data_IF_100376977971
#
_entry.id   IF_100376977971
#
_cell.length_a   1.000
_cell.length_b   1.000
_cell.length_c   1.000
_cell.angle_alpha   90.00
_cell.angle_beta   90.00
_cell.angle_gamma   90.00
#
_symmetry.space_group_name_H-M   'P 1'
#
loop_
_entity.id
_entity.type
_entity.pdbx_description
1 polymer ?
#
# COMPACT_ATOMS: atom_id res chain seq x y z
N UNK A 1 -24.40 29.75 -36.84
CA UNK A 1 -24.37 28.86 -35.77
C UNK A 1 -23.21 27.87 -35.94
N UNK A 2 -22.66 27.52 -35.37
CA UNK A 2 -21.36 26.22 -35.67
C UNK A 2 -21.60 25.40 -34.78
N UNK A 3 -21.81 24.13 -34.26
CA UNK A 3 -21.82 23.18 -33.31
C UNK A 3 -20.08 23.01 -33.00
N UNK A 4 -19.57 22.97 -32.22
CA UNK A 4 -18.29 22.25 -31.68
C UNK A 4 -18.61 21.04 -30.77
N UNK A 5 -18.88 20.10 -31.14
CA UNK A 5 -19.31 18.49 -30.77
C UNK A 5 -17.59 18.69 -29.99
N UNK A 6 -17.81 19.00 -29.07
CA UNK A 6 -16.97 18.48 -27.47
C UNK A 6 -16.50 17.11 -27.20
N UNK A 7 -15.54 16.24 -28.32
CA UNK A 7 -15.25 15.33 -27.76
C UNK A 7 -15.11 14.61 -26.41
N UNK A 8 -15.78 13.77 -25.70
CA UNK A 8 -15.74 13.08 -24.37
C UNK A 8 -14.36 12.71 -24.37
N UNK A 9 -12.96 13.40 -23.75
CA UNK A 9 -11.75 12.84 -23.43
C UNK A 9 -12.07 12.42 -22.45
N UNK A 10 -11.67 10.80 -22.88
CA UNK A 10 -11.64 9.65 -21.22
C UNK A 10 -9.83 9.93 -21.36
N UNK A 11 -9.71 10.70 -20.01
CA UNK A 11 -8.36 10.04 -19.32
C UNK A 11 -7.92 8.54 -19.26
N UNK A 12 -7.59 7.94 -19.76
CA UNK A 12 -7.18 6.75 -19.26
C UNK A 12 -5.66 7.07 -18.61
N UNK A 13 -6.04 7.59 -17.35
CA UNK A 13 -4.93 8.34 -16.75
C UNK A 13 -4.60 6.16 -15.77
N UNK A 14 -3.22 6.07 -16.37
CA UNK A 14 -2.76 4.26 -16.27
C UNK A 14 -2.17 5.03 -14.91
N UNK A 15 -2.94 4.52 -13.64
CA UNK A 15 -2.91 4.26 -12.55
C UNK A 15 -1.58 3.56 -11.88
N UNK A 16 -0.90 4.32 -11.99
CA UNK A 16 0.44 2.83 -11.70
C UNK A 16 1.31 3.94 -10.63
N UNK A 17 0.77 3.11 -9.21
CA UNK A 17 1.78 3.84 -8.38
C UNK A 17 3.24 3.58 -8.42
N UNK A 18 4.36 4.54 -7.83
CA UNK A 18 5.46 3.58 -7.95
C UNK A 18 5.54 3.00 -5.94
N UNK A 19 6.17 1.89 -6.14
CA UNK A 19 5.82 0.84 -4.94
C UNK A 19 6.97 1.26 -3.73
N UNK A 20 6.79 1.90 -2.88
CA UNK A 20 7.93 2.22 -2.03
C UNK A 20 7.58 0.99 -0.65
N UNK A 21 8.62 0.29 -0.06
CA UNK A 21 8.50 -0.72 1.01
C UNK A 21 9.51 0.02 2.07
N UNK A 22 9.60 -0.11 3.23
CA UNK A 22 10.41 -0.25 4.16
C UNK A 22 10.91 -1.54 4.68
N UNK A 23 11.96 -1.57 5.06
CA UNK A 23 13.12 -2.77 5.39
C UNK A 23 12.24 -3.55 6.15
N UNK A 24 11.16 -3.30 7.07
CA UNK A 24 9.96 -3.81 8.02
C UNK A 24 10.05 -5.59 6.93
N UNK A 25 8.52 -4.14 5.99
CA UNK A 25 7.99 -5.19 5.28
C UNK A 25 8.89 -6.41 4.36
N UNK A 26 10.20 -5.30 3.71
CA UNK A 26 11.27 -6.44 3.04
C UNK A 26 11.69 -7.80 3.92
N UNK A 27 12.31 -7.43 5.03
CA UNK A 27 12.66 -8.28 6.16
C UNK A 27 11.64 -9.65 6.02
N UNK A 28 9.94 -8.89 6.26
CA UNK A 28 8.85 -10.20 6.97
C UNK A 28 8.91 -10.94 6.03
N UNK A 29 8.52 -9.90 4.36
CA UNK A 29 8.40 -10.97 3.50
C UNK A 29 10.12 -11.58 2.63
N UNK A 30 10.79 -11.66 3.25
CA UNK A 30 12.13 -12.31 2.91
C UNK A 30 12.10 -13.83 3.89
N UNK A 31 11.33 -13.73 4.91
CA UNK A 31 11.48 -14.76 6.21
C UNK A 31 10.06 -15.41 6.09
N UNK A 32 8.94 -15.06 5.32
CA UNK A 32 8.15 -15.86 4.64
C UNK A 32 8.51 -17.11 4.25
N UNK A 33 8.36 -18.42 5.12
CA UNK A 33 8.32 -19.70 5.15
C UNK A 33 7.47 -20.09 3.66
N UNK A 34 6.19 -19.37 3.79
CA UNK A 34 5.20 -19.82 2.50
C UNK A 34 5.15 -19.23 0.81
N UNK A 35 6.23 -19.51 0.35
CA UNK A 35 5.97 -19.54 -1.48
C UNK A 35 4.81 -19.24 -1.83
N UNK A 36 3.63 -19.88 -1.50
CA UNK A 36 2.96 -19.88 -2.11
C UNK A 36 1.60 -18.13 -1.95
N UNK A 37 1.73 -17.93 -0.59
CA UNK A 37 1.75 -17.14 0.07
C UNK A 37 2.15 -15.68 -0.34
N UNK A 38 4.03 -15.82 -0.48
CA UNK A 38 4.82 -14.45 -0.50
C UNK A 38 3.87 -14.38 -2.10
N UNK A 39 3.82 -15.37 -3.17
CA UNK A 39 3.58 -14.80 -4.60
C UNK A 39 1.86 -14.44 -4.54
N UNK A 40 1.21 -14.59 -3.81
CA UNK A 40 -0.07 -14.26 -3.66
C UNK A 40 -0.02 -12.82 -3.28
N UNK A 41 1.02 -12.24 -2.53
CA UNK A 41 1.22 -10.58 -1.73
C UNK A 41 1.78 -10.12 -2.85
N UNK A 42 2.77 -10.25 -3.25
CA UNK A 42 3.45 -9.58 -4.17
C UNK A 42 2.51 -9.42 -5.37
N UNK A 43 1.19 -10.07 -5.91
CA UNK A 43 0.29 -9.93 -7.17
C UNK A 43 -0.70 -9.28 -6.47
N UNK A 44 -0.92 -9.54 -5.34
CA UNK A 44 -2.14 -8.29 -5.05
C UNK A 44 -1.67 -6.85 -4.80
N UNK A 45 -0.13 -6.79 -4.51
CA UNK A 45 0.51 -5.46 -4.13
C UNK A 45 0.50 -4.41 -5.58
N UNK A 46 0.98 -5.24 -6.70
CA UNK A 46 0.95 -5.20 -7.75
C UNK A 46 -0.42 -5.06 -8.77
N UNK A 47 -1.42 -5.62 -8.04
CA UNK A 47 -2.61 -4.82 -8.52
C UNK A 47 -3.37 -3.61 -7.83
N UNK A 48 -3.05 -3.76 -6.49
CA UNK A 48 -3.43 -2.21 -5.97
C UNK A 48 -2.51 -1.45 -6.40
N UNK A 49 -1.06 -1.14 -6.38
CA UNK A 49 -0.15 -0.27 -7.48
C UNK A 49 -0.79 0.18 -8.85
N UNK A 50 -2.17 -0.99 -9.43
CA UNK A 50 -2.58 -0.41 -10.83
C UNK A 50 -3.70 -0.23 -10.56
N UNK A 51 -3.84 0.36 -9.11
CA UNK A 51 -5.45 0.67 -9.06
C UNK A 51 -6.82 -0.16 -9.07
N UNK A 52 -6.39 -1.80 -8.99
CA UNK A 52 -7.38 -2.66 -8.62
C UNK A 52 -6.93 -2.86 -7.04
N UNK A 53 -7.46 -2.37 -5.58
CA UNK A 53 -7.61 -2.54 -4.50
C UNK A 53 -8.31 -4.08 -4.17
N UNK A 54 -8.93 -4.15 -4.37
CA UNK A 54 -9.96 -5.18 -3.59
C UNK A 54 -10.29 -4.76 -2.32
N UNK A 55 -10.12 -6.21 -1.49
CA UNK A 55 -10.74 -5.48 -0.22
C UNK A 55 -9.86 -4.43 0.63
N UNK A 56 -10.00 -3.69 0.70
CA UNK A 56 -9.58 -2.41 1.32
C UNK A 56 -10.23 -1.66 2.93
N UNK A 57 -9.78 -1.68 4.03
CA UNK A 57 -10.21 -1.09 4.66
C UNK A 57 -9.32 0.55 5.42
N UNK A 58 -9.88 1.38 5.59
CA UNK A 58 -9.03 2.57 6.60
C UNK A 58 -9.03 1.64 7.51
N UNK A 59 -7.53 2.27 8.31
CA UNK A 59 -7.59 2.19 10.01
C UNK A 59 -6.59 3.37 10.68
N UNK A 60 -7.18 4.61 10.00
CA UNK A 60 -7.11 5.56 10.13
C UNK A 60 -5.80 6.31 10.10
N UNK A 61 -5.51 7.86 10.37
CA UNK A 61 -4.22 8.54 10.07
C UNK A 61 -3.57 8.37 8.69
N UNK A 62 -4.54 8.46 8.14
CA UNK A 62 -4.67 8.22 6.21
C UNK A 62 -3.59 6.91 5.73
N UNK A 63 -3.70 5.80 6.90
CA UNK A 63 -3.44 4.42 6.43
C UNK A 63 -4.71 3.60 6.13
N UNK A 64 -3.84 2.49 5.35
CA UNK A 64 -5.21 1.19 4.93
C UNK A 64 -4.78 0.03 4.90
N UNK A 65 -5.55 -0.78 5.08
CA UNK A 65 -5.18 -2.31 5.47
C UNK A 65 -5.82 -3.17 4.12
N UNK A 66 -5.02 -3.65 3.13
CA UNK A 66 -5.07 -4.73 2.45
C UNK A 66 -5.45 -5.91 3.31
N UNK A 67 -6.72 -6.55 2.53
CA UNK A 67 -7.26 -8.02 3.13
C UNK A 67 -6.34 -9.23 2.13
N UNK A 68 -5.46 -9.75 2.05
CA UNK A 68 -5.39 -10.85 1.38
C UNK A 68 -5.95 -12.44 2.32
N UNK A 69 -7.18 -13.23 1.15
CA UNK A 69 -7.60 -13.99 2.03
C UNK A 69 -6.97 -15.52 1.34
N UNK A 70 -5.71 -15.49 2.40
CA UNK A 70 -4.55 -17.04 2.18
C UNK A 70 -3.58 -16.96 3.40
N UNK A 71 -4.08 -18.32 3.77
CA UNK A 71 -3.39 -19.04 4.84
C UNK A 71 -4.02 -18.25 5.69
N UNK A 72 -3.44 -17.61 6.64
CA UNK A 72 -3.91 -17.12 8.53
C UNK A 72 -4.82 -16.06 8.25
N UNK A 73 -4.54 -15.56 6.56
CA UNK A 73 -5.36 -14.40 6.88
C UNK A 73 -4.46 -12.83 6.46
N UNK A 74 -3.25 -13.00 5.60
CA UNK A 74 -2.33 -11.94 5.80
C UNK A 74 -3.08 -10.28 4.94
N UNK A 75 -2.07 -9.40 5.83
CA UNK A 75 -2.55 -8.15 5.89
C UNK A 75 -1.60 -7.18 5.07
N UNK A 76 -1.71 -6.82 4.11
CA UNK A 76 -0.94 -5.61 3.81
C UNK A 76 -1.14 -4.04 4.75
N UNK A 77 -0.37 -3.71 5.44
CA UNK A 77 -0.76 -1.89 5.85
C UNK A 77 0.29 -0.97 4.83
N UNK A 78 -0.41 0.01 4.38
CA UNK A 78 -0.14 0.99 3.44
C UNK A 78 -0.59 2.38 3.44
N UNK A 79 0.05 3.27 2.97
CA UNK A 79 -0.33 4.63 2.74
C UNK A 79 -0.26 4.65 1.50
N UNK A 80 -0.94 5.99 1.08
CA UNK A 80 -0.91 6.38 -0.03
C UNK A 80 -0.76 8.32 -0.02
N UNK A 81 0.22 8.38 -0.83
CA UNK A 81 0.81 9.75 -0.89
C UNK A 81 0.87 10.08 -2.57
N UNK A 82 0.27 10.86 -3.17
CA UNK A 82 0.27 11.13 -4.37
C UNK A 82 0.09 9.91 -5.09
N UNK A 83 0.84 9.66 -6.21
CA UNK A 83 1.28 8.60 -6.87
C UNK A 83 1.94 7.60 -6.37
N UNK A 84 2.44 7.67 -5.12
CA UNK A 84 3.16 6.41 -4.50
C UNK A 84 2.67 5.78 -3.33
N UNK A 85 3.16 4.49 -3.80
CA UNK A 85 2.24 3.53 -2.25
C UNK A 85 3.17 3.14 -1.76
N UNK A 86 3.09 3.08 -0.41
CA UNK A 86 4.32 3.20 0.62
C UNK A 86 3.40 2.02 1.32
N UNK A 87 4.31 0.76 1.60
CA UNK A 87 3.82 -0.63 2.22
C UNK A 87 4.92 -0.28 3.26
N UNK A 88 4.27 -0.69 4.46
CA UNK A 88 4.48 -0.18 5.84
C UNK A 88 5.35 -1.63 6.31
N UNK A 89 4.12 -3.05 7.05
CA UNK A 89 4.41 -3.54 7.02
C UNK A 89 3.15 -5.06 6.66
N UNK A 90 4.04 -6.13 6.84
CA UNK A 90 2.76 -7.10 5.99
C UNK A 90 2.19 -8.09 7.92
N UNK A 91 0.90 -7.83 8.23
CA UNK A 91 0.81 -8.80 9.56
C UNK A 91 0.51 -10.19 9.03
N UNK A 92 0.70 -11.21 10.27
CA UNK A 92 0.74 -12.68 9.30
C UNK A 92 -0.77 -13.09 10.08
N UNK A 93 -1.40 -13.08 10.97
CA UNK A 93 -2.28 -13.61 11.42
C UNK A 93 -3.43 -12.50 12.09
N UNK A 94 -4.47 -12.48 12.30
CA UNK A 94 -6.01 -11.73 11.89
C UNK A 94 -5.81 -11.72 14.16
N UNK A 95 -5.10 -12.38 14.74
CA UNK A 95 -5.41 -12.31 16.10
C UNK A 95 -4.01 -11.19 16.54
N UNK A 96 -2.94 -11.16 15.48
CA UNK A 96 -2.10 -9.77 15.87
C UNK A 96 -2.47 -8.36 15.05
N UNK A 97 -3.07 -8.59 14.63
CA UNK A 97 -3.87 -7.01 14.11
C UNK A 97 -3.79 -5.86 14.95
N UNK A 98 -4.01 -5.62 16.15
CA UNK A 98 -4.02 -4.96 16.71
C UNK A 98 -2.40 -4.07 16.61
N UNK A 99 -1.58 -5.76 17.36
CA UNK A 99 -0.65 -4.68 17.49
C UNK A 99 0.14 -4.52 16.00
N UNK A 100 -0.32 -4.95 14.88
CA UNK A 100 0.19 -4.64 13.12
C UNK A 100 -0.01 -3.07 13.04
N UNK A 101 -1.36 -2.95 13.37
CA UNK A 101 -2.22 -1.90 13.31
C UNK A 101 -1.05 -0.71 13.96
N UNK A 102 -0.93 -0.51 15.23
CA UNK A 102 -0.31 -0.07 16.54
C UNK A 102 1.21 0.16 15.32
N UNK A 103 2.01 -0.86 15.33
CA UNK A 103 3.14 -0.76 14.45
C UNK A 103 3.17 -0.10 12.94
N UNK A 104 2.36 -0.45 12.85
CA UNK A 104 1.92 0.68 11.03
C UNK A 104 1.77 1.82 10.82
N UNK A 105 1.04 2.22 12.31
CA UNK A 105 0.88 3.88 12.53
C UNK A 105 2.79 4.43 13.21
N UNK A 106 3.56 4.01 13.93
CA UNK A 106 4.73 4.27 14.16
C UNK A 106 5.49 4.20 13.12
N UNK A 107 5.11 3.24 12.11
CA UNK A 107 6.07 3.27 10.56
C UNK A 107 5.91 4.14 9.84
N UNK A 108 4.74 4.78 9.80
CA UNK A 108 4.14 6.06 9.11
C UNK A 108 4.45 7.28 9.66
N UNK A 109 4.77 7.15 10.46
CA UNK A 109 4.87 8.52 11.44
C UNK A 109 6.84 8.47 11.04
N UNK A 110 7.54 7.91 11.61
CA UNK A 110 9.03 7.59 11.33
C UNK A 110 9.29 7.94 9.46
N UNK A 111 8.42 7.51 8.43
CA UNK A 111 8.38 7.67 7.14
C UNK A 111 7.94 9.46 6.79
N UNK A 112 6.88 9.91 7.72
CA UNK A 112 6.90 10.91 7.17
C UNK A 112 8.19 12.25 7.90
N UNK A 113 8.53 11.62 8.94
CA UNK A 113 9.73 12.32 9.63
C UNK A 113 10.92 12.24 8.65
N UNK A 114 10.89 11.50 7.95
CA UNK A 114 11.96 11.17 7.19
C UNK A 114 12.30 12.66 6.06
N UNK A 115 10.91 12.02 5.38
CA UNK A 115 10.11 13.01 4.09
C UNK A 115 10.64 14.66 4.58
N UNK A 116 10.02 14.95 5.78
CA UNK A 116 9.90 16.26 5.91
C UNK A 116 11.91 16.65 6.14
N UNK A 117 12.91 15.39 6.51
CA UNK A 117 14.45 16.31 6.57
C UNK A 117 14.81 16.41 5.17
N UNK A 118 14.15 15.43 4.41
CA UNK A 118 14.57 15.54 2.84
C UNK A 118 14.41 16.99 1.87
N UNK A 119 13.31 17.32 2.49
CA UNK A 119 12.44 18.40 1.47
C UNK A 119 12.96 19.95 2.49
N UNK A 120 14.42 19.86 3.14
CA UNK A 120 14.14 20.85 4.36
C UNK A 120 15.60 21.63 3.77
N UNK A 121 16.13 21.75 2.77
CA UNK A 121 16.95 22.09 1.98
C UNK A 121 16.53 23.28 0.83
N UNK A 122 15.79 24.05 1.36
CA UNK A 122 15.61 25.63 0.03
C UNK A 122 15.52 26.54 1.54
#
# INVERSE_FOLDING_TARGET
MRTLVQRKSVRYNRHVAVVRTTRTFDRWLKGLKDEKARVRILLRLDRLAHGNPGQVAPIGNGLSELKINSGPGYRIYFLQSGSELIVLLCGGDKSTQGKDIAAAKKLADTWKLDQRKEGGHD
#
